data_IF_710726333484
#
_entry.id   IF_710726333484
#
_cell.length_a   1.000
_cell.length_b   1.000
_cell.length_c   1.000
_cell.angle_alpha   90.00
_cell.angle_beta   90.00
_cell.angle_gamma   90.00
#
_symmetry.space_group_name_H-M   'P 1'
#
loop_
_entity.id
_entity.type
_entity.pdbx_description
1 polymer ?
#
# COMPACT_ATOMS: atom_id res chain seq x y z
N UNK A 1 2.51 19.65 -15.05
CA UNK A 1 2.87 18.06 -15.07
C UNK A 1 2.17 17.63 -15.08
N UNK A 2 1.86 16.35 -15.36
CA UNK A 2 1.02 15.04 -15.60
C UNK A 2 1.40 14.36 -14.23
N UNK A 3 0.61 13.19 -13.62
CA UNK A 3 0.30 12.24 -12.77
C UNK A 3 1.36 11.59 -13.40
N UNK A 4 1.36 11.18 -14.66
CA UNK A 4 2.84 10.23 -14.85
C UNK A 4 3.83 10.60 -14.69
N UNK A 5 4.24 11.83 -15.25
CA UNK A 5 5.50 12.46 -15.28
C UNK A 5 5.80 12.57 -13.38
N UNK A 6 5.05 12.95 -12.98
CA UNK A 6 5.42 13.51 -11.26
C UNK A 6 5.56 11.74 -10.71
N UNK A 7 4.58 10.67 -11.17
CA UNK A 7 5.32 9.20 -10.85
C UNK A 7 6.51 8.83 -11.02
N UNK A 8 7.06 9.43 -12.24
CA UNK A 8 8.45 9.07 -12.98
C UNK A 8 9.63 9.48 -12.15
N UNK A 9 9.11 11.12 -11.76
CA UNK A 9 10.04 11.79 -11.02
C UNK A 9 10.40 10.87 -9.42
N UNK A 10 9.42 10.34 -9.10
CA UNK A 10 9.38 9.74 -7.61
C UNK A 10 9.51 8.03 -7.91
N UNK A 11 9.62 7.53 -8.74
CA UNK A 11 10.68 6.53 -9.13
C UNK A 11 12.20 6.51 -9.39
N UNK A 12 12.50 7.71 -10.08
CA UNK A 12 13.87 8.53 -10.05
C UNK A 12 14.15 8.82 -8.50
N UNK A 13 13.37 8.95 -7.20
CA UNK A 13 13.98 9.80 -6.24
C UNK A 13 13.70 7.74 -5.31
N UNK A 14 13.08 7.09 -5.65
CA UNK A 14 13.21 5.65 -4.97
C UNK A 14 14.27 5.30 -5.20
N UNK A 15 15.07 5.28 -6.85
CA UNK A 15 16.20 5.04 -7.37
C UNK A 15 17.66 4.71 -6.00
N UNK A 16 17.57 6.25 -5.22
CA UNK A 16 18.18 6.84 -4.82
C UNK A 16 18.50 6.20 -3.35
N UNK A 17 17.60 5.68 -2.75
CA UNK A 17 16.84 5.16 -1.69
C UNK A 17 17.67 3.93 -1.33
N UNK A 18 18.51 3.76 -0.22
CA UNK A 18 19.40 2.73 -0.29
C UNK A 18 19.43 1.84 1.13
N UNK A 19 18.85 0.73 0.34
CA UNK A 19 18.05 -0.55 1.48
C UNK A 19 19.75 -1.15 1.91
N UNK A 20 19.45 -1.12 3.59
CA UNK A 20 20.01 -1.95 4.44
C UNK A 20 20.71 -3.13 3.69
N UNK A 21 21.82 -3.73 4.02
CA UNK A 21 22.54 -4.93 3.88
C UNK A 21 21.82 -5.55 4.27
N UNK A 22 21.88 -7.08 2.71
CA UNK A 22 20.74 -8.12 3.41
C UNK A 22 19.55 -8.25 2.79
N UNK A 23 19.37 -6.56 2.39
CA UNK A 23 17.98 -6.15 1.51
C UNK A 23 18.33 -5.98 -0.14
N UNK A 24 17.80 -6.52 -1.45
CA UNK A 24 17.98 -6.26 -2.41
C UNK A 24 17.58 -5.38 -2.98
N UNK A 25 18.32 -4.21 -3.52
CA UNK A 25 18.09 -2.96 -4.05
C UNK A 25 17.00 -3.50 -4.86
N UNK A 26 15.96 -2.62 -5.46
CA UNK A 26 15.13 -2.34 -6.41
C UNK A 26 16.00 -2.16 -7.44
N UNK A 27 16.41 -3.34 -8.71
CA UNK A 27 17.29 -2.74 -9.30
C UNK A 27 17.16 -1.42 -10.23
N UNK A 28 17.50 -1.17 -11.30
CA UNK A 28 17.16 -0.06 -12.54
C UNK A 28 15.57 -0.09 -12.59
N UNK A 29 15.06 0.71 -11.72
CA UNK A 29 13.54 1.34 -11.81
C UNK A 29 13.19 1.88 -12.94
N UNK A 30 12.17 1.28 -13.65
CA UNK A 30 11.96 1.99 -14.86
C UNK A 30 11.93 0.98 -16.09
N UNK A 31 11.84 -0.26 -15.89
CA UNK A 31 11.38 -1.19 -16.91
C UNK A 31 9.83 -1.63 -17.14
N UNK A 32 9.46 -0.81 -16.15
CA UNK A 32 7.74 -1.39 -16.31
C UNK A 32 6.66 -0.06 -16.18
N UNK A 33 6.57 0.90 -17.53
CA UNK A 33 5.92 1.80 -17.81
C UNK A 33 4.34 1.14 -17.96
N UNK A 34 3.76 0.10 -16.95
CA UNK A 34 2.66 0.04 -17.45
C UNK A 34 2.43 -0.46 -15.60
N UNK A 35 1.16 -1.17 -15.50
CA UNK A 35 0.05 -1.42 -14.44
C UNK A 35 1.01 -2.49 -12.97
N UNK A 36 1.63 -1.81 -12.22
CA UNK A 36 2.25 -2.58 -11.29
C UNK A 36 2.53 -1.65 -10.00
N UNK A 37 2.84 -2.07 -8.78
CA UNK A 37 2.79 -1.78 -7.51
C UNK A 37 3.96 -0.48 -7.91
N UNK A 38 4.06 0.79 -7.08
CA UNK A 38 5.10 1.44 -7.05
C UNK A 38 6.00 1.12 -5.96
N UNK A 39 8.12 1.00 -6.89
CA UNK A 39 8.15 1.83 -7.73
C UNK A 39 8.43 1.06 -9.01
N UNK A 40 7.91 -0.08 -8.53
CA UNK A 40 8.20 -1.14 -10.42
C UNK A 40 7.97 -0.70 -11.53
N UNK A 41 6.26 -0.62 -11.12
CA UNK A 41 5.40 0.09 -11.92
C UNK A 41 4.83 1.91 -11.92
N UNK A 42 3.52 2.39 -12.46
CA UNK A 42 3.17 3.41 -12.20
C UNK A 42 2.48 3.61 -11.21
N UNK A 43 1.78 2.53 -10.35
CA UNK A 43 0.84 2.35 -9.38
C UNK A 43 -0.08 2.60 -10.17
N UNK A 44 -0.68 2.79 -10.88
CA UNK A 44 -1.92 3.14 -11.18
C UNK A 44 -2.34 1.73 -12.38
N UNK A 45 -4.08 1.45 -12.57
CA UNK A 45 -4.52 0.81 -13.48
C UNK A 45 -4.28 1.16 -14.84
N UNK A 46 -4.19 0.41 -16.03
CA UNK A 46 -4.08 0.66 -17.36
C UNK A 46 -4.61 1.47 -17.92
N UNK A 47 -6.31 1.49 -17.74
CA UNK A 47 -7.36 2.45 -18.06
C UNK A 47 -7.16 3.61 -17.07
N UNK A 48 -6.15 3.73 -15.54
CA UNK A 48 -6.01 5.02 -15.28
C UNK A 48 -4.78 5.79 -16.09
N UNK A 49 -4.14 5.37 -17.01
CA UNK A 49 -2.91 5.99 -17.09
C UNK A 49 -3.28 6.37 -18.57
N UNK A 50 -4.47 6.50 -18.80
CA UNK A 50 -5.31 7.50 -19.95
C UNK A 50 -5.71 8.53 -19.03
N UNK A 51 -6.07 8.98 -18.28
CA UNK A 51 -6.98 9.56 -17.12
C UNK A 51 -6.60 10.82 -16.81
N UNK A 52 -7.12 12.47 -16.93
CA UNK A 52 -5.91 13.15 -16.39
C UNK A 52 -6.80 13.47 -14.38
N UNK A 53 -7.16 12.47 -14.09
CA UNK A 53 -8.35 12.65 -13.05
C UNK A 53 -6.60 12.27 -12.01
N UNK A 54 -6.58 12.93 -10.60
CA UNK A 54 -5.56 12.06 -9.40
C UNK A 54 -6.59 11.15 -8.81
N UNK A 55 -6.12 10.11 -8.30
CA UNK A 55 -6.28 9.14 -7.47
C UNK A 55 -7.23 9.52 -6.33
N UNK A 56 -7.55 8.87 -5.88
CA UNK A 56 -8.78 9.76 -4.70
C UNK A 56 -8.31 8.58 -3.35
N UNK A 57 -7.91 7.08 -4.00
CA UNK A 57 -7.31 6.33 -2.67
C UNK A 57 -5.80 6.38 -3.21
N UNK A 58 -5.58 5.99 -2.61
CA UNK A 58 -4.31 5.00 -2.26
C UNK A 58 -3.83 4.09 -0.87
N UNK A 59 -3.86 2.40 -1.72
CA UNK A 59 -3.53 1.83 -1.42
C UNK A 59 -1.74 1.54 -0.99
N UNK A 60 -1.75 0.90 0.27
CA UNK A 60 -0.11 0.82 0.75
C UNK A 60 0.15 -0.59 1.35
N UNK A 61 0.80 -1.00 0.34
CA UNK A 61 1.25 -2.57 0.59
C UNK A 61 2.64 -2.54 1.53
N UNK A 62 3.32 -3.52 2.06
CA UNK A 62 4.43 -3.58 2.79
C UNK A 62 6.08 -3.64 1.98
N UNK A 63 6.15 -4.23 0.95
CA UNK A 63 7.53 -4.00 0.20
C UNK A 63 6.65 -4.20 -1.25
N UNK A 64 7.77 -4.47 -2.38
CA UNK A 64 7.50 -5.05 -3.30
C UNK A 64 6.97 -6.59 -4.29
N UNK A 65 7.55 -7.43 -2.85
CA UNK A 65 7.70 -8.76 -2.80
C UNK A 65 9.47 -9.30 -2.87
N UNK A 66 9.67 -9.84 -3.92
CA UNK A 66 11.32 -10.69 -3.91
C UNK A 66 11.93 -10.48 -5.24
N UNK A 67 13.08 -10.67 -5.48
CA UNK A 67 13.59 -10.90 -6.44
C UNK A 67 13.25 -11.70 -7.79
N UNK A 68 13.03 -12.76 -7.40
CA UNK A 68 12.34 -13.74 -8.53
C UNK A 68 10.61 -13.08 -8.62
N UNK A 69 9.91 -12.63 -8.00
CA UNK A 69 8.58 -12.04 -8.41
C UNK A 69 8.97 -11.04 -9.57
N UNK A 70 10.12 -9.71 -9.04
CA UNK A 70 9.80 -8.77 -9.70
C UNK A 70 10.62 -9.05 -11.10
N UNK A 71 11.37 -10.28 -11.24
CA UNK A 71 11.85 -10.93 -12.64
C UNK A 71 10.45 -11.41 -13.30
N UNK A 72 9.66 -12.13 -12.49
CA UNK A 72 8.15 -12.51 -13.07
C UNK A 72 7.77 -11.29 -13.70
N UNK A 73 7.69 -10.16 -12.68
CA UNK A 73 6.42 -9.01 -13.32
C UNK A 73 7.60 -8.15 -14.71
N UNK A 74 8.38 -8.30 -14.83
CA UNK A 74 9.60 -7.22 -15.78
C UNK A 74 9.22 -7.96 -17.12
N UNK A 75 9.33 -9.52 -16.95
CA UNK A 75 8.82 -10.17 -18.05
C UNK A 75 7.85 -10.39 -18.39
N UNK A 76 7.00 -10.18 -18.00
CA UNK A 76 5.45 -9.64 -18.31
C UNK A 76 5.13 -8.85 -18.83
N UNK A 77 5.73 -7.76 -18.23
CA UNK A 77 5.70 -6.43 -18.56
C UNK A 77 4.29 -5.63 -17.93
N UNK A 78 3.40 -6.68 -16.72
CA UNK A 78 2.48 -6.07 -16.03
C UNK A 78 2.13 -6.63 -14.98
N UNK A 79 1.87 -6.66 -13.61
CA UNK A 79 1.11 -6.99 -12.35
C UNK A 79 0.07 -7.48 -12.47
N UNK A 80 -0.93 -6.73 -12.91
CA UNK A 80 -2.60 -6.62 -12.85
C UNK A 80 -3.03 -7.81 -13.17
N UNK A 81 -2.51 -8.91 -13.73
CA UNK A 81 -3.11 -10.48 -14.16
C UNK A 81 -2.74 -10.96 -12.58
N UNK A 82 -1.72 -10.39 -11.86
CA UNK A 82 -1.54 -11.26 -10.66
C UNK A 82 -3.03 -11.29 -9.54
N UNK A 83 -2.80 -12.21 -8.27
CA UNK A 83 -4.12 -12.44 -7.37
C UNK A 83 -4.51 -11.28 -6.92
N UNK A 84 -2.92 -10.15 -6.49
CA UNK A 84 -3.34 -9.29 -5.76
C UNK A 84 -3.66 -8.29 -6.17
N UNK A 85 -3.64 -7.68 -7.05
CA UNK A 85 -4.06 -6.46 -7.96
C UNK A 85 -5.57 -6.95 -8.03
N UNK A 86 -5.81 -8.16 -8.69
CA UNK A 86 -7.06 -8.62 -9.32
C UNK A 86 -8.20 -8.43 -8.09
N UNK A 87 -7.78 -9.41 -6.78
CA UNK A 87 -8.72 -9.50 -5.67
C UNK A 87 -8.48 -7.80 -5.08
N UNK A 88 -7.85 -6.52 -5.40
CA UNK A 88 -8.27 -5.04 -5.04
C UNK A 88 -8.69 -5.07 -5.92
N UNK A 89 -9.02 -5.06 -7.38
CA UNK A 89 -9.75 -4.71 -8.11
C UNK A 89 -11.30 -5.02 -7.72
N UNK A 90 -11.29 -6.34 -7.88
CA UNK A 90 -12.91 -7.00 -7.62
C UNK A 90 -13.16 -6.02 -5.67
N UNK A 91 -12.25 -5.63 -4.86
CA UNK A 91 -12.34 -5.36 -3.64
C UNK A 91 -13.03 -4.23 -3.80
N UNK A 92 -12.48 -2.88 -4.32
CA UNK A 92 -12.60 -1.57 -4.45
C UNK A 92 -14.33 -1.58 -5.86
N UNK A 93 -14.05 -2.46 -6.30
CA UNK A 93 -15.79 -2.47 -7.65
C UNK A 93 -16.94 -2.49 -6.39
N UNK A 94 -16.49 -3.86 -5.95
CA UNK A 94 -17.58 -4.37 -4.63
C UNK A 94 -17.80 -3.07 -3.64
N UNK A 95 -17.06 -2.48 -3.39
CA UNK A 95 -17.35 -0.92 -2.50
C UNK A 95 -17.71 -0.04 -2.76
N UNK A 96 -18.38 0.04 -4.11
CA UNK A 96 -18.64 1.11 -5.25
C UNK A 96 -17.81 2.21 -6.24
N UNK A 97 -16.45 1.70 -5.59
CA UNK A 97 -15.71 2.87 -6.57
C UNK A 97 -15.19 1.83 -7.49
N UNK A 98 -13.80 2.68 -8.64
CA UNK A 98 -13.28 2.16 -9.48
C UNK A 98 -12.23 2.07 -9.37
N UNK A 99 -11.58 0.76 -9.54
CA UNK A 99 -10.24 0.70 -9.85
C UNK A 99 -8.89 1.92 -10.18
N UNK A 100 -9.71 2.60 -11.08
CA UNK A 100 -8.95 3.45 -11.82
C UNK A 100 -8.47 4.47 -10.83
N UNK A 101 -9.55 5.01 -9.64
CA UNK A 101 -9.12 6.02 -8.88
C UNK A 101 -8.04 5.43 -7.42
N UNK A 102 -7.59 4.21 -7.79
CA UNK A 102 -6.34 4.15 -6.57
C UNK A 102 -5.32 3.90 -7.04
N UNK A 103 -3.80 4.92 -6.41
CA UNK A 103 -2.66 4.39 -6.51
C UNK A 103 -2.23 3.72 -5.10
N UNK A 104 -1.24 2.72 -6.16
CA UNK A 104 -0.71 1.48 -5.40
C UNK A 104 1.00 1.82 -5.16
N UNK A 105 1.03 1.80 -3.49
CA UNK A 105 2.64 1.77 -3.32
C UNK A 105 2.91 1.02 -2.46
N UNK A 106 4.49 1.41 -1.97
CA UNK A 106 4.65 0.32 -0.81
C UNK A 106 5.06 1.37 0.16
N UNK A 107 5.38 0.68 1.82
CA UNK A 107 6.29 1.33 2.99
C UNK A 107 7.52 0.86 2.32
N UNK A 108 7.89 0.20 1.92
CA UNK A 108 9.33 0.19 1.70
C UNK A 108 9.58 -0.37 0.24
N UNK A 109 10.60 0.71 0.08
CA UNK A 109 11.33 0.62 -1.61
C UNK A 109 12.35 -0.39 -1.62
N UNK A 110 12.00 -1.57 -1.69
CA UNK A 110 12.89 -2.64 -1.66
C UNK A 110 12.42 -3.88 -1.99
N UNK A 111 12.99 -4.69 -2.04
CA UNK A 111 12.65 -6.65 -2.33
C UNK A 111 13.43 -7.19 -1.14
N UNK A 112 12.05 -8.27 -0.55
CA UNK A 112 13.05 -9.52 -0.05
C UNK A 112 14.07 -10.21 -1.00
N UNK A 113 15.28 -10.79 -0.13
CA UNK A 113 16.46 -11.50 -1.19
C UNK A 113 15.84 -12.61 -2.04
N UNK A 114 15.97 -13.58 -2.54
CA UNK A 114 15.50 -14.71 -3.49
C UNK A 114 14.02 -14.79 -3.66
N UNK A 115 13.53 -16.29 -3.17
CA UNK A 115 12.50 -16.33 -4.14
C UNK A 115 11.32 -16.06 -2.40
N UNK A 116 12.18 -15.49 -1.30
CA UNK A 116 10.46 -15.49 -0.41
C UNK A 116 10.02 -14.34 -0.82
N UNK A 117 9.19 -14.39 -0.71
CA UNK A 117 7.77 -13.22 -1.64
C UNK A 117 6.88 -12.73 0.09
N UNK A 118 7.26 -13.53 1.46
CA UNK A 118 6.42 -13.36 2.71
C UNK A 118 7.39 -13.32 3.50
N UNK A 119 7.66 -13.03 4.67
CA UNK A 119 8.44 -12.81 5.96
C UNK A 119 8.66 -11.01 6.34
N UNK A 120 9.20 -10.76 7.32
CA UNK A 120 9.63 -9.27 7.80
C UNK A 120 10.79 -9.00 7.12
N UNK A 121 10.48 -7.74 6.46
CA UNK A 121 10.98 -7.36 5.02
C UNK A 121 12.83 -6.94 6.08
N UNK A 122 12.52 -6.41 7.23
CA UNK A 122 13.47 -5.99 8.00
C UNK A 122 13.63 -6.41 9.09
N UNK A 123 14.43 -7.60 9.51
CA UNK A 123 14.86 -7.85 10.90
C UNK A 123 14.93 -7.00 11.99
N UNK A 124 15.72 -6.43 12.08
CA UNK A 124 15.92 -5.16 12.37
C UNK A 124 16.01 -3.39 11.81
N UNK A 125 14.99 -2.69 12.04
CA UNK A 125 14.44 -1.62 10.91
C UNK A 125 15.61 -0.68 11.13
N UNK A 126 16.25 -0.48 9.70
CA UNK A 126 17.12 0.58 9.82
C UNK A 126 16.41 1.75 9.65
N UNK A 127 16.43 2.58 10.84
CA UNK A 127 16.01 3.91 10.85
C UNK A 127 15.89 4.89 9.29
N UNK A 128 17.01 5.16 9.27
CA UNK A 128 17.42 5.93 8.28
C UNK A 128 17.11 5.41 6.75
N UNK A 129 16.90 3.74 6.59
CA UNK A 129 16.01 3.35 5.42
C UNK A 129 14.49 4.13 5.53
N UNK A 130 13.83 3.62 6.67
CA UNK A 130 12.56 3.54 6.67
C UNK A 130 11.88 4.83 6.76
N UNK A 131 12.91 5.86 7.61
CA UNK A 131 12.33 7.47 7.20
C UNK A 131 13.02 7.93 6.07
N UNK A 132 13.51 7.52 5.15
CA UNK A 132 13.89 7.49 3.41
C UNK A 132 12.34 7.44 2.97
N UNK A 133 12.18 5.93 3.06
CA UNK A 133 11.09 5.25 2.34
C UNK A 133 9.82 6.06 2.81
N UNK A 134 9.34 6.79 4.29
CA UNK A 134 8.63 7.04 4.36
C UNK A 134 8.36 8.71 3.87
N UNK A 135 9.25 9.15 3.73
CA UNK A 135 9.27 10.44 2.89
C UNK A 135 9.34 10.85 1.67
N UNK A 136 9.03 9.83 1.35
CA UNK A 136 8.73 9.38 -0.32
C UNK A 136 7.48 9.32 -0.31
N UNK A 137 6.74 8.11 0.61
CA UNK A 137 5.97 7.90 0.82
C UNK A 137 4.13 9.37 1.53
N UNK A 138 5.50 10.41 1.62
CA UNK A 138 4.57 11.60 2.57
C UNK A 138 4.60 12.70 1.04
N UNK A 139 5.50 12.39 0.25
CA UNK A 139 5.24 13.68 -1.28
C UNK A 139 4.59 12.45 -1.96
N UNK A 140 4.52 11.30 -2.06
CA UNK A 140 3.32 10.90 -2.78
C UNK A 140 2.09 11.28 -2.08
N UNK A 141 1.59 11.05 -0.94
CA UNK A 141 0.27 11.96 -0.13
C UNK A 141 -0.16 13.13 -0.01
N UNK A 142 1.37 14.29 -0.33
CA UNK A 142 1.28 15.49 -0.04
C UNK A 142 0.82 15.95 -1.92
N UNK A 143 1.14 15.09 -3.01
CA UNK A 143 0.74 15.82 -4.11
C UNK A 143 -0.73 14.93 -4.53
N UNK A 144 -1.19 13.55 -4.14
CA UNK A 144 -2.19 12.48 -4.34
C UNK A 144 -3.10 13.68 -4.01
N UNK A 145 -3.42 14.01 -2.34
CA UNK A 145 -4.42 14.44 -1.58
C UNK A 145 -5.59 13.13 -1.53
N UNK A 146 -5.09 12.02 -1.20
CA UNK A 146 -6.35 10.93 -1.14
C UNK A 146 -7.41 11.03 -0.07
N UNK A 147 -8.89 10.95 -0.44
CA UNK A 147 -10.21 10.93 0.45
C UNK A 147 -9.90 9.45 1.47
N UNK A 148 -9.54 8.61 1.22
CA UNK A 148 -8.98 7.07 1.71
C UNK A 148 -7.91 6.61 1.53
N UNK A 149 -7.12 6.55 2.69
CA UNK A 149 -5.51 5.48 2.58
C UNK A 149 -6.25 3.85 3.48
N UNK A 150 -5.39 2.68 1.98
CA UNK A 150 -6.15 1.41 2.34
C UNK A 150 -4.51 0.92 2.89
N UNK A 151 -4.26 0.48 4.08
CA UNK A 151 -3.38 -0.49 4.57
C UNK A 151 -3.15 -1.57 4.35
N UNK A 152 -2.52 -2.28 3.53
CA UNK A 152 -2.31 -4.02 2.95
C UNK A 152 -1.48 -4.30 4.04
N UNK A 153 -2.30 -5.52 5.38
CA UNK A 153 -1.55 -5.76 5.90
C UNK A 153 -1.41 -5.31 7.22
N UNK A 154 -1.20 -6.12 8.46
CA UNK A 154 -1.01 -5.73 9.96
C UNK A 154 0.26 -4.85 9.60
N UNK A 155 1.53 -5.48 9.12
CA UNK A 155 2.86 -4.63 9.77
C UNK A 155 2.56 -3.25 8.71
N UNK A 156 1.87 -3.23 8.05
CA UNK A 156 1.71 -1.76 7.69
C UNK A 156 0.88 -0.89 8.34
N UNK A 157 -0.36 -1.81 8.84
CA UNK A 157 -1.04 -0.81 10.01
C UNK A 157 -0.24 -0.61 10.98
N UNK A 158 0.55 -1.80 11.30
CA UNK A 158 0.84 -1.31 12.85
C UNK A 158 2.08 -0.22 12.64
N UNK A 159 2.98 0.36 11.56
CA UNK A 159 3.55 1.27 11.38
C UNK A 159 3.11 2.58 10.89
N UNK A 160 2.11 2.25 10.78
CA UNK A 160 1.03 3.48 9.81
C UNK A 160 1.03 4.42 11.17
N UNK A 161 1.51 4.67 12.11
CA UNK A 161 1.45 5.62 13.29
C UNK A 161 2.49 6.77 13.49
N UNK A 162 3.24 6.00 12.63
CA UNK A 162 4.66 7.06 12.43
C UNK A 162 4.33 8.21 11.39
N UNK A 163 3.13 8.11 10.20
CA UNK A 163 2.93 9.44 9.39
C UNK A 163 1.71 9.88 10.31
N UNK A 164 0.73 9.05 11.06
CA UNK A 164 -0.71 9.28 11.06
C UNK A 164 -0.35 9.05 12.55
N UNK A 165 -0.55 10.23 14.14
CA UNK A 165 -0.50 10.09 15.23
C UNK A 165 -1.77 8.92 15.74
N UNK A 166 -3.13 9.47 14.88
CA UNK A 166 -4.15 9.06 15.41
C UNK A 166 -4.55 7.37 15.29
N UNK A 167 -3.52 6.93 14.82
CA UNK A 167 -2.99 5.15 14.54
C UNK A 167 -2.34 4.89 15.63
N UNK A 168 -1.62 5.28 16.69
CA UNK A 168 -1.06 4.99 17.89
C UNK A 168 -2.17 3.67 18.38
N UNK A 169 -3.36 3.48 18.00
CA UNK A 169 -3.75 2.31 18.98
C UNK A 169 -3.09 1.16 17.82
N UNK A 170 -2.82 1.03 16.74
CA UNK A 170 -2.02 0.15 16.09
C UNK A 170 -0.55 -0.34 16.07
N UNK A 171 0.09 0.87 17.06
CA UNK A 171 1.47 0.53 17.37
C UNK A 171 1.74 -0.79 17.22
N UNK A 172 1.33 -1.23 17.94
CA UNK A 172 1.80 -2.63 18.72
C UNK A 172 1.17 -3.81 18.44
N UNK A 173 0.56 -3.77 17.19
CA UNK A 173 -0.53 -4.80 16.47
C UNK A 173 0.79 -5.82 15.74
N UNK A 174 0.41 -7.13 16.27
CA UNK A 174 1.07 -7.99 15.03
C UNK A 174 0.44 -9.01 14.05
N UNK A 175 -1.35 -8.64 14.74
CA UNK A 175 -2.11 -9.61 14.14
C UNK A 175 -3.35 -9.16 13.98
N UNK A 176 -3.75 -9.44 13.23
CA UNK A 176 -5.50 -8.93 12.74
C UNK A 176 -6.47 -8.91 14.01
N UNK A 177 -6.30 -9.48 14.91
CA UNK A 177 -7.41 -9.38 16.16
C UNK A 177 -6.89 -8.45 16.89
N UNK A 178 -5.66 -7.84 16.83
CA UNK A 178 -5.15 -6.40 17.71
C UNK A 178 -5.62 -5.46 17.28
N UNK A 179 -5.57 -4.83 15.92
CA UNK A 179 -6.05 -3.98 15.12
C UNK A 179 -7.43 -3.76 15.37
N UNK A 180 -7.82 -5.22 15.20
CA UNK A 180 -9.63 -4.83 14.96
C UNK A 180 -10.51 -4.81 16.70
N UNK A 181 -9.59 -5.36 17.77
CA UNK A 181 -10.16 -5.17 18.55
C UNK A 181 -9.12 -3.52 19.84
N UNK A 182 -8.76 -2.84 18.58
CA UNK A 182 -8.31 -1.32 19.56
C UNK A 182 -9.19 -0.86 19.17
N UNK A 183 -8.95 0.55 19.95
CA UNK A 183 -9.06 1.11 20.82
C UNK A 183 -10.63 2.53 19.18
N UNK A 184 -9.46 2.10 18.44
CA UNK A 184 -10.36 2.96 17.44
C UNK A 184 -10.85 1.68 15.85
N UNK A 185 -10.68 0.26 16.34
CA UNK A 185 -10.83 -1.07 15.59
C UNK A 185 -10.06 -0.72 14.42
N UNK A 186 -10.78 -1.21 13.21
CA UNK A 186 -10.07 -1.16 11.52
C UNK A 186 -9.98 -0.41 10.86
N UNK A 187 -10.59 1.15 11.14
CA UNK A 187 -10.55 2.29 10.22
C UNK A 187 -10.69 3.61 11.66
N UNK A 188 -9.82 4.26 10.87
CA UNK A 188 -9.69 5.90 11.71
C UNK A 188 -10.60 7.02 10.67
N UNK A 189 -11.63 7.91 10.45
CA UNK A 189 -11.97 8.41 10.12
C UNK A 189 -11.22 10.22 10.28
N UNK A 190 -11.03 10.99 9.28
CA UNK A 190 -10.91 12.63 9.21
C UNK A 190 -9.91 12.75 9.95
N UNK A 191 -8.56 11.81 9.45
CA UNK A 191 -7.32 11.27 10.78
C UNK A 191 -6.37 12.76 10.08
N UNK A 192 -5.88 13.65 10.84
CA UNK A 192 -4.61 14.32 9.87
C UNK A 192 -3.55 13.60 9.51
N UNK A 193 -2.27 13.58 8.68
CA UNK A 193 -1.34 13.02 8.12
C UNK A 193 -0.66 14.54 7.93
N UNK A 194 -0.13 15.13 9.44
CA UNK A 194 0.52 16.28 9.56
C UNK A 194 1.98 16.43 8.51
N UNK A 195 2.61 15.64 7.91
CA UNK A 195 3.62 16.19 7.64
C UNK A 195 3.67 15.92 5.92
N UNK A 196 2.17 15.77 5.36
CA UNK A 196 1.75 15.38 4.26
C UNK A 196 0.08 16.54 4.40
N UNK A 197 0.43 17.22 5.04
CA UNK A 197 -0.99 18.65 5.18
C UNK A 197 -2.38 17.72 4.39
N UNK A 198 -2.38 17.20 4.95
CA UNK A 198 -3.83 15.99 4.55
C UNK A 198 -4.39 15.60 5.79
N UNK A 199 -5.84 15.47 5.51
CA UNK A 199 -6.97 15.16 6.60
C UNK A 199 -7.86 13.90 5.39
N UNK A 200 -7.95 12.89 6.08
CA UNK A 200 -8.09 11.50 5.06
C UNK A 200 -8.92 10.72 5.61
N UNK A 201 -9.53 9.45 5.54
CA UNK A 201 -10.02 8.42 6.10
C UNK A 201 -8.73 7.01 5.98
N UNK A 202 -8.73 6.34 6.96
CA UNK A 202 -7.71 5.02 6.80
C UNK A 202 -8.35 3.86 7.50
N UNK A 203 -8.25 2.90 6.51
CA UNK A 203 -8.50 1.31 6.65
C UNK A 203 -7.95 0.35 6.28
N UNK A 204 -7.48 -0.66 7.54
CA UNK A 204 -6.58 -1.94 7.64
C UNK A 204 -7.39 -3.00 7.30
N UNK A 205 -6.53 -3.09 6.24
CA UNK A 205 -7.44 -4.26 5.05
C UNK A 205 -6.35 -5.26 5.52
N UNK A 206 -7.05 -6.90 5.31
CA UNK A 206 -6.07 -7.90 4.43
C UNK A 206 -5.14 -7.57 3.86
N UNK A 207 -3.92 -8.16 3.35
CA UNK A 207 -3.71 -8.23 2.07
C UNK A 207 -4.15 -8.75 1.02
N UNK A 208 -4.03 -8.64 -0.13
CA UNK A 208 -5.29 -8.59 -1.14
C UNK A 208 -4.63 -10.68 -1.40
N UNK A 209 -3.78 -10.72 -1.67
CA UNK A 209 -3.69 -12.01 -1.46
C UNK A 209 -3.92 -13.45 -1.12
N UNK A 210 -4.36 -12.87 0.18
CA UNK A 210 -5.77 -13.57 1.08
C UNK A 210 -6.57 -13.84 0.41
N UNK A 211 -6.95 -15.38 0.53
CA UNK A 211 -8.44 -15.72 -0.07
C UNK A 211 -9.61 -15.43 0.85
N UNK A 212 -10.89 -15.44 0.44
CA UNK A 212 -11.91 -15.68 1.06
C UNK A 212 -12.17 -16.44 2.28
N UNK A 213 -11.68 -17.02 2.57
CA UNK A 213 -11.21 -17.85 4.11
C UNK A 213 -11.00 -16.99 5.01
N UNK A 214 -9.77 -16.47 4.59
CA UNK A 214 -9.23 -15.44 5.75
C UNK A 214 -9.86 -14.23 6.00
N UNK A 215 -10.55 -13.49 4.81
CA UNK A 215 -11.64 -12.91 5.23
C UNK A 215 -12.69 -12.90 6.03
N UNK A 216 -13.35 -14.37 5.81
CA UNK A 216 -14.31 -14.78 7.06
C UNK A 216 -13.70 -15.33 8.02
N UNK A 217 -12.85 -15.44 8.35
CA UNK A 217 -12.03 -16.02 9.67
C UNK A 217 -11.57 -14.60 10.26
N UNK A 218 -11.83 -13.13 9.50
CA UNK A 218 -11.27 -12.07 9.98
C UNK A 218 -12.65 -11.53 10.53
N UNK A 219 -13.38 -11.47 9.94
CA UNK A 219 -14.74 -10.97 10.22
C UNK A 219 -15.81 -11.67 11.18
N UNK A 220 -15.27 -13.09 11.66
CA UNK A 220 -15.82 -13.70 12.90
C UNK A 220 -15.33 -13.23 14.20
N UNK A 221 -13.89 -12.21 13.91
CA UNK A 221 -13.44 -11.96 15.06
C UNK A 221 -13.25 -10.40 15.48
N UNK A 222 -14.45 -9.64 14.43
CA UNK A 222 -14.32 -8.22 14.89
C UNK A 222 -15.37 -8.16 15.68
N UNK A 223 -15.52 -7.19 16.25
CA UNK A 223 -16.69 -6.58 17.03
C UNK A 223 -18.20 -6.31 16.48
N UNK A 224 -17.83 -5.69 15.77
CA UNK A 224 -18.50 -5.01 14.69
C UNK A 224 -18.29 -6.18 12.58
N UNK A 225 -19.07 -7.26 12.79
CA UNK A 225 -18.72 -7.63 11.61
C UNK A 225 -19.37 -7.18 10.68
N UNK A 226 -17.67 -6.97 9.52
CA UNK A 226 -18.16 -6.18 8.35
C UNK A 226 -17.44 -7.00 7.22
N UNK A 227 -17.61 -6.99 5.72
CA UNK A 227 -16.53 -7.33 5.24
C UNK A 227 -15.88 -6.19 4.36
N UNK A 228 -14.69 -6.52 4.15
CA UNK A 228 -13.55 -5.46 3.72
C UNK A 228 -13.91 -4.60 2.72
N UNK A 229 -15.07 -4.71 2.01
CA UNK A 229 -15.70 -3.73 0.88
C UNK A 229 -16.70 -2.88 1.85
N UNK A 230 -17.56 -3.34 2.95
CA UNK A 230 -18.11 -2.53 3.65
C UNK A 230 -17.23 -1.52 3.87
N UNK A 231 -15.95 -1.70 4.69
CA UNK A 231 -15.31 -1.30 5.32
C UNK A 231 -14.89 -0.08 4.46
N UNK A 232 -14.25 -0.64 3.34
CA UNK A 232 -13.90 0.76 2.56
C UNK A 232 -15.09 1.58 1.60
N UNK A 233 -16.30 1.01 1.45
CA UNK A 233 -17.03 1.49 1.53
C UNK A 233 -17.62 2.89 2.34
N UNK A 234 -17.36 2.46 3.45
CA UNK A 234 -17.59 3.52 5.08
C UNK A 234 -16.60 4.52 4.79
N UNK A 235 -15.52 4.22 4.48
CA UNK A 235 -14.17 5.06 4.37
C UNK A 235 -14.52 6.13 3.12
N UNK A 236 -15.32 5.91 2.08
CA UNK A 236 -15.26 6.41 1.27
C UNK A 236 -16.79 7.22 0.87
N UNK A 237 -17.50 7.27 1.96
CA UNK A 237 -19.11 8.05 2.32
C UNK A 237 -18.23 9.60 3.11
#
# INVERSE_FOLDING_TARGET
MTLVETITLWQQEALKIQPPSGTDRLGAVGGLHGPAFFPEGLGLSHSALGLNERPTIVAIGHNFGCEEYRKEIQSAGREDDKATWRNMDALLLQAGSSPDRCFRTNWFIGLLPGSKQTGRFLANPNHYYEQACRSLLIKQLQEIQPTAILLLGPEVASRAYRLIPALVPWRDAERWIDIDRSSIGHSAREVDVPAANLRTNVVALLHPSFGPANQSRRMKNMRIPATEAEIIRAALA
#
